data_IF_927482005908
#
_entry.id   IF_927482005908
#
_cell.length_a   1.000
_cell.length_b   1.000
_cell.length_c   1.000
_cell.angle_alpha   90.00
_cell.angle_beta   90.00
_cell.angle_gamma   90.00
#
_symmetry.space_group_name_H-M   'P 1'
#
loop_
_entity.id
_entity.type
_entity.pdbx_description
1 polymer ?
#
# COMPACT_ATOMS: atom_id res chain seq x y z
N UNK A 1 -18.11 -44.42 5.33
CA UNK A 1 -17.78 -43.23 5.53
C UNK A 1 -16.47 -43.11 5.22
N UNK A 2 -15.99 -42.24 4.05
CA UNK A 2 -14.68 -41.66 3.58
C UNK A 2 -14.51 -40.72 4.12
N UNK A 3 -13.18 -40.56 4.59
CA UNK A 3 -12.35 -39.28 4.71
C UNK A 3 -12.17 -38.28 4.18
N UNK A 4 -12.86 -36.97 4.75
CA UNK A 4 -12.03 -35.61 4.11
C UNK A 4 -10.58 -34.84 4.85
N UNK A 5 -9.81 -35.63 3.99
CA UNK A 5 -8.29 -34.58 3.70
C UNK A 5 -7.80 -34.50 2.22
N UNK A 6 -7.78 -33.49 2.00
CA UNK A 6 -6.42 -32.53 1.25
C UNK A 6 -7.03 -31.40 0.40
N UNK A 7 -7.56 -30.20 1.30
CA UNK A 7 -7.48 -29.11 0.77
C UNK A 7 -6.32 -28.15 0.57
N UNK A 8 -5.73 -28.83 1.45
CA UNK A 8 -3.84 -27.87 1.72
C UNK A 8 -2.76 -28.43 0.66
N UNK A 9 -3.21 -29.61 -0.20
CA UNK A 9 -1.86 -29.59 -1.34
C UNK A 9 -1.77 -28.45 -2.80
N UNK A 10 -3.23 -27.98 -2.29
CA UNK A 10 -3.30 -27.22 -4.15
C UNK A 10 -2.58 -25.78 -3.44
N UNK A 11 -2.67 -25.40 -2.45
CA UNK A 11 -1.90 -23.86 -2.33
C UNK A 11 -1.19 -24.06 -2.42
N UNK A 12 0.25 -24.83 -2.25
CA UNK A 12 1.55 -24.80 -2.70
C UNK A 12 1.98 -24.56 -3.90
N UNK A 13 1.45 -25.76 -4.80
CA UNK A 13 1.49 -26.12 -6.27
C UNK A 13 1.48 -24.62 -7.03
N UNK A 14 0.28 -24.03 -6.77
CA UNK A 14 -0.01 -22.41 -7.04
C UNK A 14 1.13 -21.82 -7.11
N UNK A 15 1.61 -21.24 -5.64
CA UNK A 15 3.03 -20.76 -5.33
C UNK A 15 3.72 -20.96 -6.45
N UNK A 16 4.08 -22.15 -6.83
CA UNK A 16 5.33 -22.59 -7.48
C UNK A 16 5.06 -22.31 -8.89
N UNK A 17 3.64 -22.46 -9.01
CA UNK A 17 3.62 -22.15 -10.42
C UNK A 17 3.47 -20.83 -11.03
N UNK A 18 3.17 -20.03 -9.90
CA UNK A 18 3.59 -18.88 -10.38
C UNK A 18 5.02 -18.24 -10.16
N UNK A 19 5.72 -18.73 -9.38
CA UNK A 19 7.08 -18.39 -9.54
C UNK A 19 7.90 -18.81 -10.90
N UNK A 20 7.39 -19.89 -11.44
CA UNK A 20 7.89 -20.40 -12.48
C UNK A 20 6.86 -19.75 -13.83
N UNK A 21 6.22 -18.98 -13.67
CA UNK A 21 5.95 -18.39 -14.35
C UNK A 21 6.53 -16.94 -14.52
N UNK A 22 6.80 -16.67 -13.62
CA UNK A 22 7.52 -15.26 -13.85
C UNK A 22 8.70 -14.90 -13.59
N UNK A 23 9.65 -16.71 -13.46
CA UNK A 23 10.86 -17.02 -13.72
C UNK A 23 11.05 -17.05 -15.20
N UNK A 24 10.02 -17.64 -15.59
CA UNK A 24 10.24 -17.80 -17.52
C UNK A 24 9.68 -16.05 -17.90
N UNK A 25 8.93 -15.62 -17.31
CA UNK A 25 8.95 -13.90 -17.70
C UNK A 25 10.12 -13.38 -17.66
N UNK A 26 11.28 -13.40 -16.83
CA UNK A 26 12.14 -12.77 -16.51
C UNK A 26 13.43 -13.40 -17.34
N UNK A 27 12.96 -14.54 -17.74
CA UNK A 27 14.31 -15.38 -18.80
C UNK A 27 13.73 -14.85 -19.66
N UNK A 28 12.70 -14.97 -20.37
CA UNK A 28 12.09 -14.64 -21.53
C UNK A 28 12.97 -12.85 -21.77
N UNK A 29 12.46 -12.33 -20.86
CA UNK A 29 13.07 -10.76 -20.97
C UNK A 29 14.05 -10.09 -21.07
N UNK A 30 14.81 -11.33 -20.16
CA UNK A 30 16.70 -11.12 -20.26
C UNK A 30 17.15 -11.73 -21.12
N UNK A 31 16.61 -12.73 -22.27
CA UNK A 31 17.34 -13.69 -22.93
C UNK A 31 17.05 -12.77 -24.58
N UNK A 32 16.10 -11.64 -24.92
CA UNK A 32 16.10 -10.96 -25.68
C UNK A 32 16.64 -9.71 -26.03
N UNK A 33 17.26 -9.32 -24.79
CA UNK A 33 17.96 -7.64 -24.74
C UNK A 33 20.02 -8.28 -24.80
N UNK A 34 20.33 -9.21 -24.37
CA UNK A 34 21.45 -10.15 -25.25
C UNK A 34 20.91 -10.74 -26.30
N UNK A 35 21.71 -9.86 -27.64
CA UNK A 35 21.80 -10.81 -28.93
C UNK A 35 22.80 -12.17 -28.61
N UNK A 36 22.00 -13.14 -29.23
CA UNK A 36 22.96 -14.57 -29.67
C UNK A 36 24.55 -13.69 -30.90
N UNK A 37 25.09 -13.11 -30.02
CA UNK A 37 26.50 -13.06 -31.02
C UNK A 37 27.41 -14.06 -30.94
N UNK A 38 27.91 -14.87 -31.71
CA UNK A 38 28.61 -16.21 -31.51
C UNK A 38 30.17 -15.45 -31.89
N UNK A 39 30.32 -14.46 -31.87
CA UNK A 39 32.03 -14.05 -31.37
C UNK A 39 32.39 -12.50 -30.62
N UNK A 40 33.01 -12.96 -29.74
CA UNK A 40 33.76 -12.17 -28.74
C UNK A 40 34.16 -10.73 -28.90
N UNK A 41 34.30 -9.89 -28.23
CA UNK A 41 34.68 -8.96 -27.53
C UNK A 41 33.81 -7.37 -27.34
N UNK A 42 33.22 -7.07 -26.59
CA UNK A 42 32.79 -6.16 -25.97
C UNK A 42 32.57 -5.86 -24.41
N UNK A 43 33.78 -5.55 -23.79
CA UNK A 43 34.11 -4.86 -22.25
C UNK A 43 33.10 -3.61 -22.18
N UNK A 44 31.72 -3.64 -22.46
CA UNK A 44 31.20 -2.63 -21.19
C UNK A 44 32.33 -2.51 -19.49
N UNK A 45 32.15 -1.49 -18.97
CA UNK A 45 32.46 -1.62 -17.69
C UNK A 45 31.27 -1.73 -16.69
N UNK A 46 30.71 -3.05 -16.42
CA UNK A 46 29.73 -3.07 -15.30
C UNK A 46 30.14 -2.51 -14.27
N UNK A 47 30.18 -1.42 -14.15
CA UNK A 47 30.33 -0.82 -12.61
C UNK A 47 29.67 -1.33 -11.20
N UNK A 48 30.51 -2.32 -10.84
CA UNK A 48 30.50 -2.85 -9.57
C UNK A 48 30.38 -2.29 -8.61
N UNK A 49 30.51 -0.93 -8.64
CA UNK A 49 30.36 -0.48 -7.65
C UNK A 49 29.15 -0.08 -6.78
N UNK A 50 29.33 -0.60 -5.76
CA UNK A 50 28.41 -0.61 -4.27
C UNK A 50 27.31 0.94 -4.60
N UNK A 51 26.35 1.07 -4.56
CA UNK A 51 26.18 3.22 -3.95
C UNK A 51 24.89 2.23 -3.18
N UNK A 52 24.64 4.00 -2.06
CA UNK A 52 23.53 3.84 -1.14
C UNK A 52 22.59 4.40 -1.89
N UNK A 53 20.91 4.14 -1.58
CA UNK A 53 20.05 4.44 -2.20
C UNK A 53 18.70 4.42 -1.22
N UNK A 54 18.38 5.30 -0.92
CA UNK A 54 17.13 5.06 0.19
C UNK A 54 15.54 5.07 -1.25
N UNK A 55 15.08 3.95 -0.44
CA UNK A 55 13.11 3.87 -0.95
C UNK A 55 12.44 4.00 -0.05
N UNK A 56 11.59 5.16 -0.19
CA UNK A 56 10.43 5.20 0.68
C UNK A 56 9.09 4.21 0.72
N UNK A 57 9.09 3.80 1.35
CA UNK A 57 8.05 2.30 1.36
C UNK A 57 7.00 1.58 2.52
N UNK A 58 6.76 3.22 3.42
CA UNK A 58 5.13 3.38 4.08
C UNK A 58 4.52 2.94 3.54
N UNK A 59 3.97 3.08 2.31
CA UNK A 59 2.71 2.49 1.54
C UNK A 59 3.35 1.03 1.53
N UNK A 60 3.91 -0.03 1.39
CA UNK A 60 3.99 -0.98 1.28
C UNK A 60 4.08 -1.87 2.82
N UNK A 61 4.42 -1.07 4.11
CA UNK A 61 4.45 -1.35 5.29
C UNK A 61 3.69 -0.78 6.02
N UNK A 62 2.27 -1.51 6.02
CA UNK A 62 0.93 -0.98 6.98
C UNK A 62 0.76 -1.99 7.54
N UNK A 63 0.99 -1.80 9.50
CA UNK A 63 -0.47 -2.90 9.71
C UNK A 63 -1.25 -3.54 9.61
N UNK A 64 -1.57 -4.45 9.94
CA UNK A 64 -2.84 -5.21 9.80
C UNK A 64 -4.21 -4.91 10.87
N UNK A 65 -5.55 -4.98 10.71
CA UNK A 65 -6.15 -4.36 11.44
C UNK A 65 -6.42 -4.65 12.43
N UNK A 66 -5.79 -5.96 13.18
CA UNK A 66 -5.84 -6.54 14.51
C UNK A 66 -5.13 -5.69 15.83
N UNK A 67 -3.94 -5.10 14.77
CA UNK A 67 -2.79 -4.27 15.88
C UNK A 67 -3.21 -3.05 16.55
N UNK A 68 -4.39 -2.41 16.56
CA UNK A 68 -4.77 -0.91 16.48
C UNK A 68 -4.58 -0.62 18.20
N UNK A 69 -4.45 -1.59 19.06
CA UNK A 69 -4.00 -1.25 20.51
C UNK A 69 -2.49 -1.20 20.80
N UNK A 70 -1.34 -0.94 19.79
CA UNK A 70 -0.11 -0.93 19.81
C UNK A 70 0.59 -0.40 18.85
N UNK A 71 0.93 1.00 19.03
CA UNK A 71 2.07 1.24 18.20
C UNK A 71 2.98 0.73 17.99
N UNK A 72 2.94 -0.65 17.70
CA UNK A 72 4.07 -1.65 16.52
C UNK A 72 4.37 -0.61 15.60
N UNK A 73 6.00 -0.43 15.55
CA UNK A 73 7.03 0.49 14.71
C UNK A 73 6.41 -0.80 13.50
N UNK A 74 6.35 0.23 11.69
CA UNK A 74 6.15 -0.63 10.23
C UNK A 74 6.68 -2.21 10.81
N UNK A 75 5.82 -3.15 10.27
CA UNK A 75 7.21 -4.21 10.26
C UNK A 75 7.38 -4.39 8.97
N UNK A 76 8.89 -4.06 8.39
CA UNK A 76 9.68 -4.43 7.09
C UNK A 76 9.89 -5.61 6.96
N UNK A 77 10.59 -6.08 8.16
CA UNK A 77 11.11 -7.70 7.80
C UNK A 77 10.27 -8.25 6.40
N UNK A 78 8.92 -8.78 6.35
CA UNK A 78 7.85 -9.20 5.51
C UNK A 78 8.56 -8.68 3.81
N UNK A 79 8.55 -7.45 3.87
CA UNK A 79 9.29 -6.59 2.40
C UNK A 79 10.80 -6.48 2.45
N UNK A 80 11.66 -6.82 3.51
CA UNK A 80 12.96 -7.07 3.36
C UNK A 80 13.38 -8.45 2.94
N UNK A 81 12.98 -9.63 3.54
CA UNK A 81 13.01 -11.13 3.33
C UNK A 81 11.99 -11.35 1.72
N UNK A 82 11.22 -10.10 1.48
CA UNK A 82 10.51 -10.29 -0.13
C UNK A 82 11.94 -9.65 -0.96
N UNK A 83 12.31 -8.64 -0.91
CA UNK A 83 13.32 -8.24 -1.59
C UNK A 83 14.53 -9.23 -1.74
N UNK A 84 15.72 -9.90 -0.60
CA UNK A 84 16.39 -10.46 -0.48
C UNK A 84 16.22 -11.87 -1.19
N UNK A 85 14.85 -12.29 -0.76
CA UNK A 85 14.61 -13.55 -1.53
C UNK A 85 14.17 -13.85 -2.80
N UNK A 86 14.31 -12.17 -3.65
CA UNK A 86 13.71 -12.18 -4.92
C UNK A 86 14.51 -11.46 -6.11
N UNK A 87 15.17 -10.72 -5.47
CA UNK A 87 16.65 -10.29 -6.32
C UNK A 87 17.75 -10.36 -6.00
N UNK A 88 18.39 -10.74 -7.06
CA UNK A 88 20.10 -11.15 -7.23
C UNK A 88 20.65 -12.33 -5.37
N UNK A 89 19.61 -13.36 -5.57
CA UNK A 89 19.51 -13.47 -3.94
C UNK A 89 21.14 -13.99 -3.02
N UNK A 90 22.14 -14.68 -3.82
CA UNK A 90 23.78 -14.45 -3.25
C UNK A 90 23.72 -13.47 -2.91
N UNK A 91 23.80 -12.34 -3.68
CA UNK A 91 24.63 -10.69 -4.17
C UNK A 91 24.69 -10.03 -2.22
N UNK A 92 23.34 -10.39 -1.47
CA UNK A 92 23.07 -10.27 0.08
C UNK A 92 24.18 -11.01 1.03
N UNK A 93 24.49 -9.33 1.83
CA UNK A 93 25.35 -10.05 3.14
C UNK A 93 24.98 -10.68 4.52
N UNK A 94 23.43 -11.21 4.02
CA UNK A 94 23.11 -11.88 4.99
C UNK A 94 22.62 -13.56 4.35
N UNK A 95 22.97 -13.71 2.90
CA UNK A 95 23.07 -15.08 2.17
C UNK A 95 24.45 -15.37 2.29
N UNK A 96 25.83 -14.66 3.00
CA UNK A 96 26.96 -15.20 2.71
C UNK A 96 28.02 -15.38 2.03
N UNK A 97 27.25 -14.59 0.77
CA UNK A 97 28.57 -14.12 -0.69
C UNK A 97 28.67 -12.93 -1.20
N UNK A 98 27.51 -12.35 -0.57
CA UNK A 98 27.68 -11.11 -1.59
C UNK A 98 27.81 -9.83 -0.54
N UNK A 99 28.04 -8.42 -0.78
CA UNK A 99 28.58 -7.30 -0.57
C UNK A 99 27.03 -6.96 -0.03
N UNK A 100 25.91 -7.00 -0.88
CA UNK A 100 24.81 -6.04 -0.84
C UNK A 100 24.45 -5.72 0.52
N UNK A 101 23.89 -5.00 0.86
CA UNK A 101 22.81 -4.81 2.32
C UNK A 101 21.99 -3.58 2.54
N UNK A 102 21.01 -4.09 3.31
CA UNK A 102 19.44 -3.59 3.32
C UNK A 102 19.29 -3.66 4.94
N UNK A 103 18.70 -2.13 5.51
CA UNK A 103 18.61 -1.11 6.67
C UNK A 103 17.32 -0.59 6.09
N UNK A 104 16.55 -1.06 7.51
CA UNK A 104 14.94 -0.28 7.61
C UNK A 104 15.04 1.03 8.38
N UNK A 105 14.86 2.12 7.68
CA UNK A 105 14.60 3.90 8.73
C UNK A 105 13.42 3.79 9.07
N UNK A 106 12.79 3.62 10.13
CA UNK A 106 11.60 3.85 10.47
C UNK A 106 10.96 5.24 10.65
N UNK A 107 11.69 6.13 11.33
CA UNK A 107 11.83 7.64 11.20
C UNK A 107 10.85 8.11 9.84
N UNK A 108 10.90 7.58 8.86
CA UNK A 108 10.11 7.96 7.32
C UNK A 108 9.75 6.54 6.90
N UNK A 109 9.53 5.61 7.33
CA UNK A 109 9.34 3.98 6.49
C UNK A 109 10.00 3.92 4.91
N UNK A 110 11.68 4.18 5.69
CA UNK A 110 12.49 3.88 4.19
C UNK A 110 13.09 2.93 3.87
N UNK A 111 13.32 2.58 3.28
CA UNK A 111 14.31 1.24 3.05
C UNK A 111 15.86 2.17 2.85
N UNK A 112 17.09 1.87 2.90
CA UNK A 112 18.95 2.37 3.15
C UNK A 112 19.46 0.90 2.07
N UNK A 113 19.51 1.01 0.89
CA UNK A 113 20.23 -0.08 0.43
C UNK A 113 21.52 0.35 -0.42
N UNK A 114 22.28 -0.33 -0.23
CA UNK A 114 23.70 -0.63 -0.57
C UNK A 114 24.15 -1.51 -1.36
N UNK A 115 23.61 -1.46 -3.09
CA UNK A 115 23.92 -2.36 -3.74
C UNK A 115 24.45 -1.88 -5.04
N UNK A 116 24.40 -2.82 -5.85
CA UNK A 116 25.28 -2.26 -7.85
C UNK A 116 24.11 -1.85 -7.98
N UNK A 117 24.45 -1.09 -9.46
CA UNK A 117 23.03 -0.25 -10.36
C UNK A 117 22.35 -1.42 -10.82
N UNK A 118 22.70 -2.50 -11.51
CA UNK A 118 21.52 -3.38 -12.01
C UNK A 118 20.98 -3.96 -10.89
N UNK A 119 21.20 -4.24 -9.33
CA UNK A 119 20.10 -4.69 -8.34
C UNK A 119 19.07 -3.16 -8.09
N UNK A 120 19.46 -2.36 -8.03
CA UNK A 120 19.04 -1.04 -7.70
C UNK A 120 17.86 -1.00 -8.76
N UNK A 121 17.98 -1.03 -9.73
CA UNK A 121 17.30 -1.45 -11.12
C UNK A 121 15.80 -2.02 -10.75
N UNK A 122 16.53 -3.81 -10.65
CA UNK A 122 15.32 -4.57 -10.37
C UNK A 122 14.65 -4.33 -8.93
N UNK A 123 15.41 -3.44 -7.77
CA UNK A 123 14.67 -3.60 -6.83
C UNK A 123 14.01 -2.52 -7.17
N UNK A 124 13.99 -1.19 -8.10
CA UNK A 124 12.54 -0.63 -8.11
C UNK A 124 11.58 -1.03 -9.06
N UNK A 125 12.22 -1.86 -9.87
CA UNK A 125 11.21 -2.49 -10.24
C UNK A 125 9.89 -3.53 -9.69
N UNK A 126 10.60 -3.94 -8.89
CA UNK A 126 9.81 -4.89 -7.86
C UNK A 126 9.22 -4.09 -6.79
N UNK A 127 9.08 -2.94 -6.39
CA UNK A 127 8.52 -2.15 -5.42
C UNK A 127 7.33 -1.31 -6.21
N UNK A 128 8.02 -1.07 -7.41
CA UNK A 128 6.77 -0.60 -8.59
C UNK A 128 5.59 -1.87 -8.88
N UNK A 129 6.24 -3.20 -8.77
CA UNK A 129 4.92 -4.27 -9.06
C UNK A 129 4.07 -4.47 -7.71
N UNK A 130 4.82 -4.45 -6.54
CA UNK A 130 4.30 -4.07 -5.19
C UNK A 130 3.22 -3.12 -5.22
N UNK A 131 3.38 -1.70 -5.86
CA UNK A 131 2.58 -0.79 -5.72
C UNK A 131 1.45 -0.51 -6.03
N UNK A 132 1.69 -1.64 -7.25
CA UNK A 132 0.47 -1.91 -8.51
C UNK A 132 -0.19 -3.03 -7.89
N UNK A 133 0.16 -3.52 -7.63
CA UNK A 133 -0.63 -4.65 -6.56
C UNK A 133 -1.59 -4.30 -5.61
N UNK A 134 -0.75 -3.17 -4.94
CA UNK A 134 -1.45 -3.07 -3.51
C UNK A 134 -2.42 -1.81 -3.91
N UNK A 135 -1.95 -1.27 -5.08
CA UNK A 135 -3.26 -0.29 -5.64
C UNK A 135 -4.57 -0.97 -5.49
N UNK A 136 -4.66 -2.06 -6.10
CA UNK A 136 -5.90 -3.68 -6.97
C UNK A 136 -6.45 -3.89 -5.57
N UNK A 137 -5.46 -4.06 -4.45
CA UNK A 137 -5.82 -5.08 -3.69
C UNK A 137 -6.44 -3.69 -2.11
N UNK A 138 -5.94 -2.57 -2.35
CA UNK A 138 -6.59 -1.25 -1.66
C UNK A 138 -7.71 -1.25 -2.16
N UNK A 139 -8.23 -1.13 -3.52
CA UNK A 139 -9.95 -1.17 -3.77
C UNK A 139 -10.61 -2.26 -3.51
N UNK A 140 -10.37 -3.66 -3.75
CA UNK A 140 -10.78 -4.49 -3.20
C UNK A 140 -11.03 -4.70 -1.89
N UNK A 141 -10.08 -4.15 -0.87
CA UNK A 141 -10.23 -4.15 0.82
C UNK A 141 -11.44 -2.82 1.12
N UNK A 142 -11.17 -1.75 0.26
CA UNK A 142 -12.30 -1.05 0.68
C UNK A 142 -13.47 -1.38 0.43
N UNK A 143 -13.56 -1.39 -1.07
CA UNK A 143 -14.77 -2.20 -1.46
C UNK A 143 -15.47 -3.59 -0.52
N UNK A 144 -14.57 -4.62 0.05
CA UNK A 144 -15.08 -5.25 1.02
C UNK A 144 -15.47 -4.91 1.95
N UNK A 145 -14.99 -3.73 2.70
CA UNK A 145 -15.22 -3.05 3.88
C UNK A 145 -16.63 -2.69 4.13
N UNK A 146 -16.69 -1.91 2.51
CA UNK A 146 -17.74 -1.20 2.51
C UNK A 146 -19.33 -2.20 2.16
N UNK A 147 -19.17 -3.31 2.01
CA UNK A 147 -19.85 -4.26 1.43
C UNK A 147 -20.13 -4.51 2.71
N UNK A 148 -19.19 -5.06 3.45
CA UNK A 148 -19.37 -5.72 5.12
C UNK A 148 -20.59 -4.29 5.74
N UNK A 149 -19.80 -3.25 6.33
CA UNK A 149 -20.46 -2.36 6.95
C UNK A 149 -21.92 -2.03 6.15
N UNK A 150 -22.33 -1.45 5.12
CA UNK A 150 -23.20 -1.69 4.29
C UNK A 150 -24.54 -3.28 4.93
N UNK A 151 -23.95 -3.98 4.98
CA UNK A 151 -24.91 -5.23 5.37
C UNK A 151 -25.09 -4.98 7.24
N UNK A 152 -24.39 -4.53 7.44
CA UNK A 152 -24.53 -4.03 9.51
C UNK A 152 -25.16 -3.17 9.36
N UNK A 153 -25.52 -2.39 8.94
CA UNK A 153 -26.25 -1.11 8.77
C UNK A 153 -26.21 -0.15 10.01
N UNK A 154 -24.61 0.18 10.93
CA UNK A 154 -23.90 0.76 11.55
C UNK A 154 -22.88 1.65 10.83
N UNK A 155 -23.22 2.98 10.96
CA UNK A 155 -22.51 3.99 10.93
C UNK A 155 -20.76 3.30 11.33
N UNK A 156 -19.77 3.48 10.27
CA UNK A 156 -18.17 2.26 10.83
C UNK A 156 -17.49 3.32 9.69
N UNK A 157 -16.16 3.57 10.89
CA UNK A 157 -14.76 4.32 9.48
C UNK A 157 -13.74 3.33 10.21
N UNK A 158 -13.08 3.67 9.01
CA UNK A 158 -11.70 3.10 9.59
C UNK A 158 -10.70 4.24 8.92
N UNK A 159 -9.75 4.10 9.88
CA UNK A 159 -8.18 5.01 9.32
C UNK A 159 -7.46 4.05 8.49
N UNK A 160 -7.16 4.03 7.29
CA UNK A 160 -6.50 3.54 6.44
C UNK A 160 -4.78 3.65 6.57
N UNK A 161 -4.63 4.78 6.62
CA UNK A 161 -3.10 5.45 6.41
C UNK A 161 -3.10 6.43 7.18
N UNK A 162 -2.16 6.53 7.92
CA UNK A 162 -1.68 7.91 8.56
C UNK A 162 -0.21 8.63 7.75
N UNK A 163 -0.27 9.65 8.08
CA UNK A 163 1.08 10.05 7.62
C UNK A 163 2.22 10.97 8.20
N UNK A 164 3.14 11.37 8.12
CA UNK A 164 3.72 12.48 9.07
C UNK A 164 2.80 13.69 9.35
N UNK A 165 3.50 14.62 9.78
CA UNK A 165 2.55 15.85 10.41
C UNK A 165 3.82 17.22 9.34
N UNK A 166 4.36 16.43 8.47
CA UNK A 166 5.49 17.56 7.46
C UNK A 166 4.66 17.97 5.93
N UNK A 167 5.39 18.44 5.28
CA UNK A 167 4.80 19.16 4.19
C UNK A 167 4.96 18.15 2.95
N UNK A 168 5.88 17.07 3.23
CA UNK A 168 5.75 15.99 2.42
C UNK A 168 4.98 14.83 3.01
N UNK A 169 4.96 14.58 3.93
CA UNK A 169 3.73 13.65 4.46
C UNK A 169 2.16 14.28 4.19
N UNK A 170 1.86 15.55 4.17
CA UNK A 170 0.98 16.02 3.74
C UNK A 170 0.33 15.89 2.29
N UNK A 171 1.37 16.25 1.20
CA UNK A 171 1.59 15.99 -0.01
C UNK A 171 1.28 14.33 -0.60
N UNK A 172 2.15 13.77 0.69
CA UNK A 172 1.77 12.01 0.47
C UNK A 172 0.58 11.56 0.63
N UNK A 173 -0.31 12.60 1.17
CA UNK A 173 -1.72 12.14 1.95
C UNK A 173 -2.60 12.54 0.67
N UNK A 174 -2.51 13.37 0.37
CA UNK A 174 -3.17 14.52 -0.84
C UNK A 174 -2.79 13.25 -2.38
N UNK A 175 -1.87 12.67 -2.90
CA UNK A 175 -1.19 12.07 -3.92
C UNK A 175 -2.52 10.47 -3.53
N UNK A 176 -2.04 9.47 -2.21
CA UNK A 176 -2.68 8.77 -1.63
C UNK A 176 -3.99 8.82 -1.76
N UNK A 177 -4.88 9.88 -1.25
CA UNK A 177 -5.77 9.78 -1.51
C UNK A 177 -6.58 9.75 -3.09
N UNK A 178 -6.01 10.45 -3.70
CA UNK A 178 -6.26 10.65 -5.23
C UNK A 178 -6.00 9.03 -6.00
N UNK A 179 -5.02 8.68 -5.48
CA UNK A 179 -4.76 7.13 -5.77
C UNK A 179 -6.07 6.21 -5.94
N UNK A 180 -6.17 6.17 -4.46
CA UNK A 180 -7.59 5.24 -3.50
C UNK A 180 -8.69 5.93 -3.96
N UNK A 181 -9.11 7.24 -4.13
CA UNK A 181 -10.11 7.47 -5.22
C UNK A 181 -10.38 7.48 -6.48
N UNK A 182 -9.27 7.16 -7.32
CA UNK A 182 -9.24 6.66 -8.62
C UNK A 182 -9.33 4.87 -8.14
N UNK A 183 -8.50 4.58 -8.08
CA UNK A 183 -8.79 2.99 -7.83
C UNK A 183 -10.53 2.37 -7.27
N UNK A 184 -11.23 3.52 -6.76
CA UNK A 184 -12.58 3.10 -6.52
C UNK A 184 -13.77 3.21 -7.58
N UNK A 185 -13.10 4.89 -8.30
CA UNK A 185 -13.85 4.91 -9.57
C UNK A 185 -13.92 4.15 -10.78
N UNK A 186 -12.53 3.25 -10.34
CA UNK A 186 -12.26 2.19 -11.57
C UNK A 186 -13.32 1.36 -11.73
N UNK A 187 -14.22 0.55 -10.32
CA UNK A 187 -14.66 -0.30 -9.81
C UNK A 187 -16.34 0.23 -9.91
N UNK A 188 -16.24 1.36 -9.67
CA UNK A 188 -17.76 2.11 -9.20
C UNK A 188 -17.64 2.94 -9.75
N UNK A 189 -17.34 3.56 -10.69
CA UNK A 189 -17.85 4.56 -11.25
C UNK A 189 -17.37 6.42 -10.36
N UNK A 190 -17.72 7.33 -11.26
CA UNK A 190 -17.27 8.58 -10.58
C UNK A 190 -17.99 8.55 -9.08
N UNK A 191 -17.48 9.43 -7.89
CA UNK A 191 -18.47 10.17 -6.63
C UNK A 191 -19.38 10.61 -7.42
N UNK A 192 -20.10 10.40 -6.13
CA UNK A 192 -21.89 11.80 -6.48
C UNK A 192 -20.86 13.24 -6.12
N UNK A 193 -19.84 13.05 -5.17
CA UNK A 193 -19.29 14.36 -4.69
C UNK A 193 -18.25 13.87 -4.51
N UNK A 194 -16.85 15.20 -5.05
CA UNK A 194 -15.75 15.21 -4.51
C UNK A 194 -15.19 16.73 -4.39
N UNK A 195 -14.80 17.17 -3.05
CA UNK A 195 -14.85 18.48 -2.97
C UNK A 195 -13.93 18.90 -1.24
N UNK A 196 -13.36 20.14 -1.26
CA UNK A 196 -13.28 20.66 0.40
C UNK A 196 -14.30 21.66 0.57
N UNK A 197 -14.31 21.83 2.38
CA UNK A 197 -14.95 22.49 2.96
C UNK A 197 -16.00 23.75 2.59
N UNK A 198 -14.89 24.35 1.03
CA UNK A 198 -15.62 25.62 0.83
C UNK A 198 -16.07 25.18 -0.53
N UNK A 199 -16.56 23.99 -0.82
CA UNK A 199 -17.59 23.79 -2.09
C UNK A 199 -18.83 23.44 -1.58
N UNK A 200 -19.79 23.97 -2.76
CA UNK A 200 -21.40 23.62 -2.40
C UNK A 200 -21.71 22.31 -2.40
N UNK A 201 -21.65 21.74 -1.23
CA UNK A 201 -22.13 20.50 -1.25
C UNK A 201 -21.56 19.64 -0.59
N UNK A 202 -20.79 19.99 0.26
CA UNK A 202 -19.66 19.38 1.53
C UNK A 202 -20.55 19.27 2.40
N UNK A 203 -20.00 18.35 3.03
CA UNK A 203 -21.32 17.54 4.55
C UNK A 203 -20.86 18.11 5.42
N UNK A 204 -21.77 18.74 5.76
CA UNK A 204 -22.26 19.56 7.41
C UNK A 204 -21.42 19.01 8.00
N UNK A 205 -21.15 17.45 8.24
CA UNK A 205 -21.32 16.58 9.72
C UNK A 205 -19.33 16.18 9.13
N UNK A 206 -18.85 16.65 8.04
CA UNK A 206 -17.27 16.18 7.96
C UNK A 206 -16.81 17.26 8.45
N UNK A 207 -15.75 17.27 8.87
CA UNK A 207 -14.52 17.98 9.26
C UNK A 207 -12.88 17.46 8.44
N UNK A 208 -13.33 17.14 7.38
CA UNK A 208 -12.19 16.86 6.48
C UNK A 208 -12.12 18.00 5.67
N UNK A 209 -10.33 17.79 5.69
CA UNK A 209 -9.71 19.01 4.43
C UNK A 209 -10.19 18.20 3.26
N UNK A 210 -10.67 17.43 2.75
CA UNK A 210 -11.06 16.81 1.40
C UNK A 210 -12.05 15.68 1.69
N UNK A 211 -13.47 15.18 0.57
CA UNK A 211 -14.11 14.49 1.02
C UNK A 211 -14.64 14.29 -0.44
N UNK A 212 -14.85 12.84 -0.72
CA UNK A 212 -15.67 11.69 -1.30
C UNK A 212 -16.47 10.89 -1.34
N UNK A 213 -17.77 10.42 -2.06
CA UNK A 213 -18.49 10.01 -1.35
C UNK A 213 -19.48 8.78 -3.11
N UNK A 214 -19.94 7.76 -2.43
CA UNK A 214 -20.28 6.92 -3.29
C UNK A 214 -22.09 6.70 -2.45
N UNK A 215 -22.93 6.75 -3.05
CA UNK A 215 -24.12 5.85 -2.96
C UNK A 215 -24.47 4.23 -2.92
N UNK A 216 -24.25 3.73 -1.66
CA UNK A 216 -24.60 2.23 -1.40
C UNK A 216 -25.62 1.41 -0.71
N UNK A 217 -26.77 1.08 -1.32
CA UNK A 217 -27.85 0.31 -0.40
C UNK A 217 -28.19 1.71 -0.18
N UNK A 218 -28.56 1.21 1.33
CA UNK A 218 -29.19 2.04 2.33
C UNK A 218 -28.66 3.57 2.97
N UNK A 219 -27.33 3.08 2.33
CA UNK A 219 -25.96 4.51 2.74
C UNK A 219 -25.47 5.33 1.64
N UNK A 220 -24.27 5.32 2.16
CA UNK A 220 -22.73 6.31 1.92
C UNK A 220 -21.87 5.49 2.38
N UNK A 221 -21.20 5.35 0.80
CA UNK A 221 -19.71 5.12 1.48
C UNK A 221 -19.02 6.48 0.92
N UNK A 222 -17.54 6.52 1.98
CA UNK A 222 -17.08 8.00 1.95
C UNK A 222 -15.91 7.97 1.85
N UNK A 223 -14.41 8.58 1.86
CA UNK A 223 -13.11 8.44 1.45
C UNK A 223 -13.06 9.74 2.53
N UNK A 224 -12.30 10.41 2.90
CA UNK A 224 -11.62 11.89 3.63
C UNK A 224 -10.64 12.11 4.22
N UNK A 225 -9.45 13.12 3.81
CA UNK A 225 -8.83 13.67 4.43
C UNK A 225 -8.95 14.28 6.04
N UNK A 226 -8.73 13.35 6.80
CA UNK A 226 -8.78 14.28 8.32
C UNK A 226 -7.70 14.93 8.43
N UNK A 227 -7.42 16.34 8.71
CA UNK A 227 -6.58 17.52 9.60
C UNK A 227 -7.46 18.28 10.24
N UNK A 228 -6.85 17.63 11.42
CA UNK A 228 -6.85 18.71 12.64
C UNK A 228 -5.60 19.50 12.57
N UNK A 229 -5.76 21.00 12.73
CA UNK A 229 -4.39 21.83 12.44
C UNK A 229 -2.74 20.95 12.83
N UNK A 230 -3.32 20.69 14.20
CA UNK A 230 -1.98 20.15 14.88
C UNK A 230 -1.71 18.17 14.86
N UNK A 231 -2.64 18.08 13.98
CA UNK A 231 -2.64 16.29 14.04
C UNK A 231 -2.15 15.92 12.89
N UNK A 232 -1.54 14.28 12.40
CA UNK A 232 -1.29 13.80 11.36
C UNK A 232 -2.22 13.70 10.25
N UNK A 233 -1.65 14.32 9.10
CA UNK A 233 -3.23 13.88 8.05
C UNK A 233 -3.45 11.95 7.92
N UNK A 234 -4.79 11.99 8.13
CA UNK A 234 -5.25 10.76 8.17
C UNK A 234 -6.07 10.19 7.01
N UNK A 235 -5.69 9.33 6.33
CA UNK A 235 -7.22 8.73 5.34
C UNK A 235 -7.77 7.96 6.15
N UNK A 236 -8.84 8.23 5.80
CA UNK A 236 -10.24 7.58 6.79
C UNK A 236 -11.66 7.32 5.34
N UNK A 237 -11.79 6.10 5.52
CA UNK A 237 -12.85 5.23 5.00
C UNK A 237 -13.64 5.01 6.10
N UNK A 238 -15.27 5.33 5.43
CA UNK A 238 -16.10 5.32 6.19
C UNK A 238 -17.68 4.48 5.29
N UNK A 239 -18.58 4.10 6.11
CA UNK A 239 -19.88 4.20 5.61
C UNK A 239 -20.69 4.42 6.28
N UNK A 240 -21.91 4.96 5.65
CA UNK A 240 -22.78 5.94 7.02
C UNK A 240 -24.44 5.54 6.47
N UNK A 241 -25.04 5.23 7.22
CA UNK A 241 -26.66 5.17 6.95
C UNK A 241 -26.86 6.78 6.31
N UNK A 242 -28.34 6.41 5.35
CA UNK A 242 -28.41 7.61 4.46
C UNK A 242 -29.65 8.33 6.22
N UNK A 243 -30.18 7.89 6.87
CA UNK A 243 -30.59 8.82 7.91
C UNK A 243 -30.52 8.60 9.12
N UNK A 244 -28.73 8.58 9.08
CA UNK A 244 -27.94 8.93 9.93
C UNK A 244 -28.02 10.22 10.45
N UNK A 245 -28.12 10.84 11.77
CA UNK A 245 -28.29 12.32 12.52
C UNK A 245 -27.02 13.26 11.90
N UNK A 246 -27.40 14.19 11.56
CA UNK A 246 -26.01 15.18 11.25
C UNK A 246 -25.75 15.58 12.78
N UNK A 247 -24.30 15.32 12.76
CA UNK A 247 -23.10 15.24 13.99
C UNK A 247 -23.80 16.34 14.59
N UNK A 248 -24.01 15.99 15.81
CA UNK A 248 -24.27 16.96 16.87
C UNK A 248 -22.65 17.17 17.08
N UNK A 249 -22.13 18.36 17.23
CA UNK A 249 -20.98 18.90 17.28
C UNK A 249 -20.73 18.26 18.70
N UNK A 250 -20.06 17.06 18.59
CA UNK A 250 -19.15 16.80 19.92
C UNK A 250 -17.97 17.80 20.72
N UNK A 251 -19.03 18.32 21.22
CA UNK A 251 -18.38 19.81 22.11
C UNK A 251 -19.17 19.43 23.08
N UNK A 252 -18.80 18.90 24.74
CA UNK A 252 -19.50 18.20 25.24
C UNK A 252 -19.36 16.71 25.69
N UNK A 253 -18.03 16.28 26.38
CA UNK A 253 -18.46 16.46 27.69
C UNK A 253 -16.81 16.13 28.24
N UNK A 254 -15.92 17.01 28.84
CA UNK A 254 -14.96 16.85 29.73
C UNK A 254 -15.75 16.20 31.24
N UNK A 255 -15.05 15.37 31.78
CA UNK A 255 -15.38 15.05 33.00
C UNK A 255 -14.72 16.27 33.91
N UNK A 256 -15.66 16.28 35.10
CA UNK A 256 -15.37 17.34 35.89
C UNK A 256 -14.25 16.83 36.93
N UNK A 257 -13.20 18.01 36.81
CA UNK A 257 -12.26 17.61 37.66
C UNK A 257 -12.60 17.11 39.27
#
# INVERSE_FOLDING_TARGET
MPERQSTFRYFRWTVIALFLIALATLAYREGFRRGYEPDGLATAPTSNSLMLVTYPVGDLVVPLPHAVLQQKPSDFDPLIDLIVATIEHESWMENGTGEGEIQPFPSNNSLVISQTKRVHEQISDLLEQLRRLGGEVDAKQAISLFQSWAATGSGRFHEFQTFPATAEGRTAADQYFSKSMQNIVDVWGPPTFHGKPEDVGFPNWSAAKEFAWWPRGDGIAYMSISLDDESLPRLILGWRPNDAPAAASQNEESPPK
#
